data_IF_988812898924
#
_entry.id   IF_988812898924
#
_cell.length_a   1.000
_cell.length_b   1.000
_cell.length_c   1.000
_cell.angle_alpha   90.00
_cell.angle_beta   90.00
_cell.angle_gamma   90.00
#
_symmetry.space_group_name_H-M   'P 1'
#
loop_
_entity.id
_entity.type
_entity.pdbx_description
1 polymer ?
#
# COMPACT_ATOMS: atom_id res chain seq x y z
N UNK A 1 50.33 -20.11 -19.53
CA UNK A 1 49.74 -19.67 -18.19
C UNK A 1 49.12 -18.56 -18.44
N UNK A 2 47.88 -18.93 -17.71
CA UNK A 2 46.34 -17.72 -18.00
C UNK A 2 46.10 -17.84 -16.42
N UNK A 3 46.49 -16.88 -15.65
CA UNK A 3 45.41 -16.68 -14.62
C UNK A 3 45.12 -14.84 -15.10
N UNK A 4 43.43 -15.34 -15.15
CA UNK A 4 43.04 -13.68 -15.41
C UNK A 4 42.08 -13.69 -14.21
N UNK A 5 42.92 -12.70 -13.44
CA UNK A 5 42.06 -11.77 -12.52
C UNK A 5 41.34 -10.84 -12.74
N UNK A 6 40.10 -11.01 -12.19
CA UNK A 6 39.17 -9.89 -12.22
C UNK A 6 38.15 -9.92 -11.37
N UNK A 7 38.46 -9.53 -10.42
CA UNK A 7 37.76 -8.87 -9.08
C UNK A 7 36.64 -8.48 -9.28
N UNK A 8 35.17 -9.65 -9.51
CA UNK A 8 34.13 -9.58 -9.45
C UNK A 8 33.78 -8.01 -7.70
N UNK A 9 33.58 -6.90 -8.29
CA UNK A 9 34.01 -5.99 -6.63
C UNK A 9 32.33 -6.48 -6.59
N UNK A 10 31.98 -7.15 -5.01
CA UNK A 10 30.99 -6.54 -3.96
C UNK A 10 29.99 -5.62 -4.67
N UNK A 11 28.49 -6.38 -4.12
CA UNK A 11 27.65 -5.84 -3.55
C UNK A 11 27.16 -4.59 -3.59
N UNK A 12 26.63 -3.61 -4.28
CA UNK A 12 26.01 -2.49 -4.00
C UNK A 12 24.53 -3.00 -3.67
N UNK A 13 24.34 -3.91 -2.77
CA UNK A 13 22.86 -3.79 -2.53
C UNK A 13 22.53 -2.55 -1.51
N UNK A 14 21.36 -2.00 -2.66
CA UNK A 14 20.99 -0.96 -2.24
C UNK A 14 19.79 -1.57 -0.84
N UNK A 15 19.60 -0.53 0.16
CA UNK A 15 18.96 -1.20 1.58
C UNK A 15 17.71 -1.40 1.04
N UNK A 16 17.81 -3.46 1.10
CA UNK A 16 16.72 -4.28 1.05
C UNK A 16 15.63 -4.19 2.31
N UNK A 17 14.80 -3.37 1.82
CA UNK A 17 13.81 -2.51 2.85
C UNK A 17 12.76 -3.64 2.67
N UNK A 18 12.24 -4.41 3.67
CA UNK A 18 11.27 -5.99 3.67
C UNK A 18 10.03 -5.21 3.55
N UNK A 19 9.66 -4.18 3.29
CA UNK A 19 8.61 -3.27 2.88
C UNK A 19 8.09 -4.63 1.63
N UNK A 20 7.68 -5.62 1.88
CA UNK A 20 6.83 -6.11 0.94
C UNK A 20 7.21 -5.58 -0.74
N UNK A 21 7.57 -6.45 -1.43
CA UNK A 21 8.05 -5.94 -2.95
C UNK A 21 6.89 -5.88 -4.03
N UNK A 22 6.04 -4.82 -3.90
CA UNK A 22 4.60 -5.16 -4.22
C UNK A 22 4.94 -3.87 -5.50
N UNK A 23 4.15 -4.70 -6.50
CA UNK A 23 4.81 -3.58 -7.72
C UNK A 23 3.84 -2.57 -7.64
N UNK A 24 4.61 -1.78 -9.10
CA UNK A 24 3.63 -0.02 -8.92
C UNK A 24 2.08 -0.75 -9.44
N UNK A 25 1.71 -1.11 -10.08
CA UNK A 25 0.72 -1.62 -10.42
C UNK A 25 -0.24 -2.49 -9.48
N UNK A 26 0.41 -3.47 -8.57
CA UNK A 26 -0.82 -3.98 -7.73
C UNK A 26 -0.60 -2.84 -6.14
N UNK A 27 0.27 -1.84 -6.08
CA UNK A 27 -0.05 -1.00 -5.27
C UNK A 27 -1.46 -0.02 -5.78
N UNK A 28 -1.52 0.36 -6.82
CA UNK A 28 -2.32 1.45 -7.74
C UNK A 28 -3.96 0.43 -7.37
N UNK A 29 -3.59 -0.88 -7.68
CA UNK A 29 -5.16 -1.84 -7.71
C UNK A 29 -5.39 -1.85 -6.03
N UNK A 30 -4.15 -1.59 -5.02
CA UNK A 30 -4.63 -1.72 -3.67
C UNK A 30 -4.89 -0.40 -2.97
N UNK A 31 -4.59 0.61 -3.74
CA UNK A 31 -5.14 1.70 -3.56
C UNK A 31 -6.58 2.13 -3.90
N UNK A 32 -6.77 1.27 -4.92
CA UNK A 32 -8.20 1.70 -5.97
C UNK A 32 -9.39 0.69 -4.55
N UNK A 33 -8.89 -0.70 -4.84
CA UNK A 33 -9.60 -1.46 -3.93
C UNK A 33 -10.25 -0.86 -2.08
N UNK A 34 -9.11 -0.79 -1.90
CA UNK A 34 -8.99 0.09 -0.29
C UNK A 34 -9.79 1.77 -0.49
N UNK A 35 -10.13 2.42 -1.38
CA UNK A 35 -10.90 3.44 -1.33
C UNK A 35 -12.44 3.11 -2.23
N UNK A 36 -12.87 2.17 -2.90
CA UNK A 36 -13.93 1.68 -3.00
C UNK A 36 -14.90 1.03 -1.63
N UNK A 37 -13.23 0.03 -1.01
CA UNK A 37 -13.91 -0.24 0.28
C UNK A 37 -14.45 0.85 1.43
N UNK A 38 -13.95 1.83 1.25
CA UNK A 38 -14.04 2.72 2.63
C UNK A 38 -15.29 3.45 1.96
N UNK A 39 -15.82 3.83 0.31
CA UNK A 39 -16.43 4.19 -0.15
C UNK A 39 -17.89 3.59 0.21
N UNK A 40 -17.67 2.07 -0.03
CA UNK A 40 -18.65 1.35 0.49
C UNK A 40 -19.32 1.48 1.35
N UNK A 41 -18.27 1.36 2.66
CA UNK A 41 -18.76 0.99 4.32
C UNK A 41 -19.32 2.65 4.65
N UNK A 42 -18.87 3.98 4.17
CA UNK A 42 -19.31 4.51 3.97
C UNK A 42 -20.77 5.13 4.11
N UNK A 43 -21.12 4.23 2.66
CA UNK A 43 -22.36 4.21 2.13
C UNK A 43 -23.19 3.50 3.18
N UNK A 44 -23.08 2.29 3.28
CA UNK A 44 -23.67 1.39 4.03
C UNK A 44 -23.72 2.21 5.78
N UNK A 45 -22.94 2.53 6.10
CA UNK A 45 -23.04 3.53 7.63
C UNK A 45 -23.76 4.55 7.58
N UNK A 46 -23.79 5.10 6.73
CA UNK A 46 -25.01 5.86 6.91
C UNK A 46 -26.62 5.44 6.80
N UNK A 47 -26.73 4.80 6.49
CA UNK A 47 -28.09 4.02 5.87
C UNK A 47 -28.06 2.74 7.49
N UNK A 48 -27.40 2.58 8.03
CA UNK A 48 -27.61 1.43 8.87
C UNK A 48 -28.38 2.12 10.29
N UNK A 49 -28.91 1.07 10.87
CA UNK A 49 -29.76 1.45 12.17
C UNK A 49 -29.43 0.79 13.37
N UNK A 50 -28.90 -0.50 13.01
CA UNK A 50 -28.87 -1.40 13.90
C UNK A 50 -27.16 -1.54 14.83
N UNK A 51 -26.91 -1.23 16.27
CA UNK A 51 -25.87 -0.80 17.11
C UNK A 51 -24.52 -1.40 17.12
N UNK A 52 -24.80 -3.17 16.60
CA UNK A 52 -23.73 -3.68 15.95
C UNK A 52 -23.31 -3.47 14.69
N UNK A 53 -24.20 -3.32 13.65
CA UNK A 53 -23.56 -2.70 12.53
C UNK A 53 -23.15 -1.16 12.59
N UNK A 54 -23.70 -0.61 13.35
CA UNK A 54 -22.80 0.73 13.74
C UNK A 54 -21.41 0.85 14.04
N UNK A 55 -21.39 0.15 15.53
CA UNK A 55 -19.66 -0.53 15.74
C UNK A 55 -18.95 -1.19 14.43
N UNK A 56 -19.17 -2.11 13.71
CA UNK A 56 -18.79 -2.70 12.95
C UNK A 56 -18.34 -1.67 11.57
N UNK A 57 -18.81 -1.05 11.35
CA UNK A 57 -18.46 0.10 10.02
C UNK A 57 -17.92 0.89 10.76
N UNK A 58 -17.53 1.51 12.35
CA UNK A 58 -16.96 2.37 13.21
C UNK A 58 -15.48 2.01 12.27
N UNK A 59 -15.33 0.68 12.58
CA UNK A 59 -14.24 0.17 13.05
C UNK A 59 -13.41 -0.29 11.46
N UNK A 60 -14.36 -0.85 10.84
CA UNK A 60 -13.87 -0.95 9.43
C UNK A 60 -13.54 0.41 8.48
N UNK A 61 -14.28 1.19 8.58
CA UNK A 61 -13.95 2.64 8.17
C UNK A 61 -12.67 2.82 8.80
N UNK A 62 -11.98 3.18 10.03
CA UNK A 62 -10.94 3.44 10.95
C UNK A 62 -9.63 2.75 10.05
N UNK A 63 -10.14 1.37 9.67
CA UNK A 63 -9.07 0.23 10.05
C UNK A 63 -8.60 0.77 8.29
N UNK A 64 -9.67 0.74 7.06
CA UNK A 64 -9.40 0.96 5.91
C UNK A 64 -9.12 2.52 5.34
N UNK A 65 -9.19 3.19 6.69
CA UNK A 65 -8.55 4.65 6.47
C UNK A 65 -6.78 4.87 6.53
N UNK A 66 -6.48 3.91 7.77
CA UNK A 66 -5.15 3.89 8.47
C UNK A 66 -4.21 2.69 7.48
N UNK A 67 -4.90 1.73 6.14
CA UNK A 67 -4.56 1.08 4.87
C UNK A 67 -4.66 2.28 3.73
N UNK A 68 -5.59 2.86 3.43
CA UNK A 68 -5.15 3.73 2.52
C UNK A 68 -4.21 5.14 3.07
N UNK A 69 -4.23 5.64 3.76
CA UNK A 69 -3.29 6.82 4.22
C UNK A 69 -1.92 5.94 4.45
N UNK A 70 -1.71 4.59 4.62
CA UNK A 70 -0.26 3.68 5.04
C UNK A 70 -0.02 3.46 2.80
N UNK A 71 -0.90 3.12 2.19
CA UNK A 71 -0.48 2.88 1.10
C UNK A 71 -0.36 3.99 -0.20
N UNK A 72 -0.92 5.09 0.20
CA UNK A 72 -0.36 6.29 -0.64
C UNK A 72 0.97 7.29 -0.10
N UNK A 73 0.91 7.13 1.52
CA UNK A 73 2.58 6.97 1.67
C UNK A 73 3.35 6.26 0.75
N UNK A 74 3.38 5.17 0.83
CA UNK A 74 4.11 4.06 0.01
C UNK A 74 3.69 4.72 -1.33
N UNK A 75 3.24 5.02 -2.37
CA UNK A 75 2.81 5.41 -3.68
C UNK A 75 3.71 6.67 -3.51
N UNK A 76 3.79 7.71 -2.41
CA UNK A 76 5.16 9.00 -2.35
C UNK A 76 6.24 8.48 -2.46
N UNK A 77 6.60 7.23 -1.83
CA UNK A 77 7.83 7.16 -2.07
C UNK A 77 8.58 6.42 -3.13
N UNK A 78 7.48 5.92 -3.69
CA UNK A 78 7.71 5.68 -5.32
C UNK A 78 7.69 6.39 -6.06
N UNK A 79 7.78 7.99 -5.89
CA UNK A 79 7.38 8.73 -7.19
C UNK A 79 6.32 8.43 -7.83
N UNK A 80 4.99 7.49 -7.85
CA UNK A 80 3.74 7.67 -8.15
C UNK A 80 2.64 8.31 -8.27
N UNK A 81 3.03 9.23 -7.45
CA UNK A 81 1.74 10.52 -7.32
C UNK A 81 2.22 11.91 -7.79
N UNK A 82 3.41 11.53 -8.65
CA UNK A 82 4.51 13.01 -9.12
C UNK A 82 3.90 13.14 -10.53
N UNK A 83 3.27 12.69 -11.12
CA UNK A 83 3.04 12.50 -12.69
C UNK A 83 1.67 13.19 -13.22
N UNK A 84 1.52 14.74 -13.04
CA UNK A 84 0.77 15.62 -13.28
C UNK A 84 1.35 16.55 -14.51
#
# INVERSE_FOLDING_TARGET
MRKQSARQNRSGGAPENPAFSISPDELREDIRRTKDSLDYALDNFNHVTDPVLIDYYSYTLKAAQIRYQFLLKQAKYLDLTSCN
#
